data_IF_892514037867
#
_entry.id   IF_892514037867
#
_cell.length_a   1.000
_cell.length_b   1.000
_cell.length_c   1.000
_cell.angle_alpha   90.00
_cell.angle_beta   90.00
_cell.angle_gamma   90.00
#
_symmetry.space_group_name_H-M   'P 1'
#
loop_
_entity.id
_entity.type
_entity.pdbx_description
1 polymer ?
#
# COMPACT_ATOMS: atom_id res chain seq x y z
N UNK A 1 -0.03 15.63 -21.78
CA UNK A 1 0.67 15.24 -20.87
C UNK A 1 0.35 15.76 -19.43
N UNK A 2 0.77 14.30 -18.57
CA UNK A 2 0.57 14.76 -16.92
C UNK A 2 1.59 15.12 -16.61
N UNK A 3 2.03 16.06 -15.62
CA UNK A 3 3.47 16.50 -14.92
C UNK A 3 2.92 16.35 -13.79
N UNK A 4 3.32 15.61 -12.54
CA UNK A 4 3.02 15.23 -11.24
C UNK A 4 4.35 15.43 -10.55
N UNK A 5 4.07 15.64 -9.00
CA UNK A 5 5.03 15.48 -7.79
C UNK A 5 5.75 14.28 -7.80
N UNK A 6 7.03 14.88 -8.27
CA UNK A 6 7.66 13.49 -7.71
C UNK A 6 7.85 12.79 -6.23
N UNK A 7 7.22 12.21 -5.34
CA UNK A 7 6.94 11.89 -4.10
C UNK A 7 8.65 11.57 -3.51
N UNK A 8 9.42 10.85 -4.19
CA UNK A 8 10.69 10.20 -3.72
C UNK A 8 11.85 11.71 -3.45
N UNK A 9 11.20 12.77 -4.52
CA UNK A 9 12.52 13.76 -4.73
C UNK A 9 13.10 14.15 -2.88
N UNK A 10 12.45 14.54 -2.01
CA UNK A 10 12.40 14.71 -0.94
C UNK A 10 13.56 14.15 -0.19
N UNK A 11 13.28 12.46 -0.50
CA UNK A 11 14.42 11.57 0.48
C UNK A 11 15.85 11.34 -0.20
N UNK A 12 16.56 11.32 0.52
CA UNK A 12 17.79 10.41 0.30
C UNK A 12 17.77 9.38 0.17
N UNK A 13 17.38 8.41 1.13
CA UNK A 13 17.11 6.41 0.75
C UNK A 13 15.94 6.24 1.14
N UNK A 14 14.75 6.47 -0.43
CA UNK A 14 13.53 6.61 -0.51
C UNK A 14 12.94 5.19 -0.12
N UNK A 15 12.44 4.43 1.22
CA UNK A 15 11.88 3.28 1.32
C UNK A 15 10.45 3.29 0.70
N UNK A 16 10.38 2.37 -0.20
CA UNK A 16 8.87 2.53 -1.25
C UNK A 16 8.76 1.46 -0.90
N UNK A 17 6.60 1.40 -0.62
CA UNK A 17 5.97 0.16 -0.99
C UNK A 17 4.72 0.55 -1.73
N UNK A 18 4.25 -0.60 -2.83
CA UNK A 18 2.73 -0.38 -3.24
C UNK A 18 2.19 -1.20 -3.34
N UNK A 19 0.87 -0.85 -3.05
CA UNK A 19 -0.03 -1.79 -2.17
C UNK A 19 -1.33 -1.43 -3.25
N UNK A 20 -1.34 -2.21 -4.37
CA UNK A 20 -3.02 -2.33 -5.25
C UNK A 20 -4.20 -2.61 -4.24
N UNK A 21 -5.33 -1.68 -4.74
CA UNK A 21 -6.27 -1.74 -3.55
C UNK A 21 -7.43 -2.15 -4.40
N UNK A 22 -8.46 -2.72 -3.32
CA UNK A 22 -9.53 -3.32 -4.61
C UNK A 22 -9.99 -4.84 -3.96
N UNK A 23 -11.06 -5.20 -3.56
CA UNK A 23 -11.63 -6.56 -3.62
C UNK A 23 -11.58 -7.23 -4.88
N UNK A 24 -11.64 -6.30 -5.70
CA UNK A 24 -11.12 -6.76 -7.70
C UNK A 24 -10.64 -5.70 -8.01
N UNK A 25 -9.88 -5.63 -8.83
CA UNK A 25 -9.54 -4.86 -9.82
C UNK A 25 -9.84 -4.33 -11.25
N UNK A 26 -11.61 -5.53 -11.45
CA UNK A 26 -12.21 -5.78 -12.74
C UNK A 26 -13.33 -4.41 -12.17
N UNK A 27 -13.88 -3.69 -13.49
CA UNK A 27 -14.53 -3.08 -13.52
C UNK A 27 -15.69 -3.79 -14.61
N UNK A 28 -17.30 -3.59 -14.26
CA UNK A 28 -18.44 -4.15 -15.52
C UNK A 28 -18.31 -4.25 -16.70
N UNK A 29 -17.81 -2.85 -17.07
CA UNK A 29 -17.99 -2.22 -18.37
C UNK A 29 -16.59 -2.63 -18.75
N UNK A 30 -15.54 -3.43 -18.53
CA UNK A 30 -14.19 -4.04 -18.84
C UNK A 30 -14.08 -4.75 -20.34
N UNK A 31 -13.77 -4.83 -21.11
CA UNK A 31 -13.58 -6.21 -22.34
C UNK A 31 -13.34 -7.68 -21.57
N UNK A 32 -13.71 -8.51 -22.26
CA UNK A 32 -13.75 -9.33 -21.87
C UNK A 32 -12.01 -10.13 -21.76
N UNK A 33 -10.91 -9.71 -22.31
CA UNK A 33 -9.72 -9.84 -22.19
C UNK A 33 -9.20 -9.34 -21.23
N UNK A 34 -9.70 -8.29 -20.48
CA UNK A 34 -9.11 -7.53 -19.60
C UNK A 34 -10.01 -8.02 -18.22
N UNK A 35 -10.93 -8.44 -17.87
CA UNK A 35 -11.97 -9.61 -16.96
C UNK A 35 -11.12 -10.48 -17.06
N UNK A 36 -10.82 -11.60 -17.53
CA UNK A 36 -10.07 -12.72 -17.84
C UNK A 36 -8.68 -13.05 -17.24
N UNK A 37 -7.74 -11.29 -17.79
CA UNK A 37 -6.62 -11.16 -16.82
C UNK A 37 -6.12 -11.08 -15.78
N UNK A 38 -7.61 -10.34 -15.03
CA UNK A 38 -7.39 -9.40 -13.88
C UNK A 38 -8.03 -10.06 -12.99
N UNK A 39 -8.92 -10.93 -13.63
CA UNK A 39 -9.51 -12.37 -12.02
C UNK A 39 -8.62 -13.27 -12.07
N UNK A 40 -7.78 -13.91 -12.81
CA UNK A 40 -6.91 -14.69 -12.28
C UNK A 40 -5.87 -14.08 -11.94
N UNK A 41 -5.27 -12.82 -12.28
CA UNK A 41 -4.63 -11.68 -10.82
C UNK A 41 -4.80 -11.86 -9.65
N UNK A 42 -6.27 -11.12 -9.60
CA UNK A 42 -7.43 -11.40 -8.25
C UNK A 42 -6.95 -12.38 -7.34
N UNK A 43 -7.88 -13.77 -8.27
CA UNK A 43 -7.98 -14.71 -7.67
C UNK A 43 -6.38 -15.56 -7.16
N UNK A 44 -5.17 -15.57 -7.84
CA UNK A 44 -3.63 -15.62 -7.52
C UNK A 44 -3.07 -15.04 -6.66
N UNK A 45 -4.04 -14.25 -6.07
CA UNK A 45 -2.52 -13.26 -5.14
C UNK A 45 -4.23 -13.01 -3.99
N UNK A 46 -3.46 -12.10 -3.02
CA UNK A 46 -4.26 -11.59 -1.77
C UNK A 46 -5.24 -10.83 -2.19
N UNK A 47 -5.46 -10.12 -3.28
CA UNK A 47 -6.66 -8.91 -3.72
C UNK A 47 -7.80 -9.59 -3.19
N UNK A 48 -8.17 -10.62 -4.11
CA UNK A 48 -9.47 -11.08 -3.58
C UNK A 48 -9.98 -11.46 -1.97
N UNK A 49 -8.64 -11.67 -1.42
CA UNK A 49 -8.91 -12.24 -0.11
C UNK A 49 -8.28 -11.22 1.08
N UNK A 50 -7.82 -10.41 0.87
CA UNK A 50 -7.43 -9.25 2.06
C UNK A 50 -7.94 -7.63 1.16
N UNK A 51 -8.42 -7.81 0.27
CA UNK A 51 -8.76 -6.39 -0.76
C UNK A 51 -7.99 -5.39 -1.02
N UNK A 52 -6.39 -6.10 -1.10
CA UNK A 52 -5.32 -5.48 -1.71
C UNK A 52 -4.17 -6.49 -2.00
N UNK A 53 -3.13 -6.19 -2.62
CA UNK A 53 -1.89 -6.83 -3.26
C UNK A 53 -0.79 -6.30 -3.16
N UNK A 54 0.42 -6.58 -2.03
CA UNK A 54 1.48 -5.54 -2.24
C UNK A 54 2.25 -6.06 -4.08
N UNK A 55 2.61 -4.64 -4.52
CA UNK A 55 3.02 -4.85 -6.32
C UNK A 55 4.58 -4.88 -6.43
N UNK A 56 5.00 -4.36 -4.91
CA UNK A 56 6.57 -4.47 -5.04
C UNK A 56 6.75 -3.40 -3.94
N UNK A 57 7.76 -3.79 -3.17
CA UNK A 57 8.52 -2.35 -2.28
C UNK A 57 10.03 -2.69 -2.55
N UNK A 58 10.80 -1.63 -1.96
CA UNK A 58 12.32 -1.45 -1.60
C UNK A 58 12.70 -0.95 -0.59
N UNK A 59 13.42 -1.50 0.54
CA UNK A 59 14.25 -1.11 1.82
C UNK A 59 14.98 -1.06 2.00
N UNK A 60 16.05 0.29 1.98
CA UNK A 60 17.22 0.55 2.55
C UNK A 60 17.80 -0.19 3.79
N UNK A 61 18.62 -0.97 3.43
CA UNK A 61 19.54 -1.75 4.87
C UNK A 61 20.78 -1.02 4.74
N UNK A 62 20.60 -0.27 6.34
CA UNK A 62 21.62 0.48 6.88
C UNK A 62 22.91 0.04 6.54
N UNK A 63 23.29 -1.50 7.16
CA UNK A 63 24.30 -2.28 7.67
C UNK A 63 24.80 -2.80 6.44
N UNK A 64 24.28 -3.13 5.36
CA UNK A 64 24.49 -3.58 3.93
C UNK A 64 24.62 -2.53 3.07
N UNK A 65 23.88 -1.04 3.39
CA UNK A 65 24.54 -0.21 2.15
C UNK A 65 23.88 -0.67 0.90
N UNK A 66 22.57 -1.05 0.95
CA UNK A 66 22.42 -1.60 -0.05
C UNK A 66 20.23 -1.63 0.00
N UNK A 67 19.36 -1.48 -0.89
CA UNK A 67 18.44 -1.92 -1.07
C UNK A 67 18.03 -3.40 -1.11
N UNK A 68 17.57 -3.56 -0.40
CA UNK A 68 16.28 -5.17 -0.33
C UNK A 68 14.90 -4.61 -0.99
N UNK A 69 14.95 -5.53 -2.57
CA UNK A 69 13.68 -5.20 -3.45
C UNK A 69 13.19 -6.16 -3.09
N UNK A 70 11.72 -6.45 -3.09
CA UNK A 70 10.61 -7.05 -2.96
C UNK A 70 9.97 -6.93 -4.37
N UNK A 71 10.21 -7.73 -6.03
CA UNK A 71 10.05 -7.37 -6.87
C UNK A 71 8.05 -7.65 -6.99
N UNK A 72 7.80 -7.98 -8.70
CA UNK A 72 6.53 -8.22 -8.80
C UNK A 72 6.45 -9.81 -8.19
N UNK A 73 7.36 -10.69 -8.68
CA UNK A 73 7.25 -12.20 -8.06
C UNK A 73 7.16 -12.22 -6.65
N UNK A 74 8.10 -11.82 -6.04
CA UNK A 74 7.44 -11.74 -4.35
C UNK A 74 6.21 -11.34 -4.32
N UNK A 75 5.67 -9.96 -4.57
CA UNK A 75 4.22 -9.69 -4.24
C UNK A 75 3.25 -10.63 -4.87
N UNK A 76 3.61 -11.93 -5.61
CA UNK A 76 2.69 -12.58 -6.45
C UNK A 76 2.16 -14.08 -5.02
N UNK A 77 3.71 -14.31 -4.65
CA UNK A 77 4.02 -15.38 -3.68
C UNK A 77 3.51 -15.13 -2.37
N UNK A 78 3.18 -13.84 -1.73
CA UNK A 78 2.48 -13.49 -0.76
C UNK A 78 1.03 -13.98 -0.44
N UNK A 79 0.98 -14.22 0.80
CA UNK A 79 -0.54 -15.02 1.19
C UNK A 79 -1.05 -14.13 2.72
N UNK A 80 -2.07 -13.95 3.08
CA UNK A 80 -2.68 -13.36 3.83
C UNK A 80 -1.83 -13.94 5.33
N UNK A 81 -0.97 -14.85 5.28
CA UNK A 81 -0.24 -15.38 6.34
C UNK A 81 1.13 -14.72 6.32
N UNK A 82 1.79 -14.74 5.34
CA UNK A 82 3.04 -13.88 4.80
C UNK A 82 2.81 -12.94 4.80
N UNK A 83 1.80 -11.89 4.55
CA UNK A 83 1.78 -10.50 4.38
C UNK A 83 2.68 -9.63 5.92
N UNK A 84 2.30 -10.48 6.78
CA UNK A 84 2.37 -9.63 8.03
C UNK A 84 3.91 -9.78 8.00
N UNK A 85 4.78 -10.39 7.79
CA UNK A 85 5.98 -10.78 7.59
C UNK A 85 6.65 -9.67 6.56
N UNK A 86 6.17 -9.44 5.48
CA UNK A 86 6.76 -8.41 4.13
C UNK A 86 6.55 -7.35 5.00
N UNK A 87 5.21 -7.10 5.21
CA UNK A 87 5.36 -5.55 6.16
C UNK A 87 6.53 -5.58 7.26
N UNK A 88 6.63 -6.37 8.54
CA UNK A 88 8.07 -6.06 9.02
C UNK A 88 8.96 -6.18 8.25
N UNK A 89 9.36 -7.10 7.33
CA UNK A 89 10.10 -6.44 5.96
C UNK A 89 10.27 -5.15 5.66
N UNK A 90 9.71 -4.82 4.90
CA UNK A 90 9.39 -3.37 4.78
C UNK A 90 9.78 -2.15 5.97
N UNK A 91 9.05 -2.04 7.11
CA UNK A 91 9.11 -1.84 8.47
C UNK A 91 10.50 -1.39 8.73
N UNK A 92 11.49 -2.63 8.34
CA UNK A 92 12.77 -2.63 9.28
C UNK A 92 13.91 -2.60 8.03
N UNK A 93 14.79 -1.77 8.88
CA UNK A 93 16.39 -1.16 7.82
C UNK A 93 17.27 -0.99 8.47
N UNK A 94 17.16 -1.55 9.71
CA UNK A 94 18.58 -1.38 11.03
C UNK A 94 18.42 -0.27 11.60
N UNK A 95 17.62 0.96 11.01
CA UNK A 95 18.37 2.18 11.75
C UNK A 95 16.55 2.43 12.36
N UNK A 96 15.84 1.75 11.65
CA UNK A 96 14.01 2.28 12.04
C UNK A 96 13.30 0.89 12.18
N UNK A 97 12.75 0.43 13.49
CA UNK A 97 11.66 -0.47 13.27
C UNK A 97 10.20 -0.34 12.66
N UNK A 98 9.45 -1.10 12.77
CA UNK A 98 8.09 -1.38 12.04
C UNK A 98 7.12 -0.19 12.84
N UNK A 99 7.29 0.25 13.92
CA UNK A 99 6.86 0.72 15.05
C UNK A 99 7.01 2.06 14.64
N UNK A 100 8.74 3.09 14.31
CA UNK A 100 9.09 4.28 13.83
C UNK A 100 8.17 4.74 12.52
N UNK A 101 8.01 3.67 11.53
CA UNK A 101 7.50 3.81 10.33
C UNK A 101 5.46 3.89 10.29
N UNK A 102 4.96 2.76 11.11
CA UNK A 102 3.87 2.69 10.90
C UNK A 102 3.18 3.33 12.10
N UNK A 103 3.24 3.80 13.29
CA UNK A 103 2.73 4.21 14.55
C UNK A 103 2.95 5.80 14.46
N UNK A 104 2.35 5.89 15.63
CA UNK A 104 2.49 7.96 15.91
C UNK A 104 1.52 8.86 14.64
N UNK A 105 1.57 9.95 15.46
CA UNK A 105 0.34 10.84 14.30
C UNK A 105 1.46 11.38 12.92
N UNK A 106 2.18 10.95 13.16
CA UNK A 106 2.78 11.04 11.62
C UNK A 106 3.06 10.05 10.62
N UNK A 107 2.90 8.84 11.45
CA UNK A 107 3.22 7.24 10.73
C UNK A 107 1.69 7.24 10.02
N UNK A 108 2.58 5.58 8.94
CA UNK A 108 1.60 5.19 7.90
C UNK A 108 0.53 4.71 8.05
N UNK A 109 -0.21 4.25 9.29
CA UNK A 109 -1.55 4.19 10.25
C UNK A 109 -2.44 5.01 10.08
N UNK A 110 -1.78 6.11 11.09
CA UNK A 110 -2.53 8.09 10.94
C UNK A 110 -2.90 8.03 9.92
N UNK A 111 -2.27 8.36 8.59
CA UNK A 111 -2.21 8.93 7.36
C UNK A 111 -3.80 8.18 6.33
N UNK A 112 -3.05 6.57 6.40
CA UNK A 112 -4.35 5.97 5.34
C UNK A 112 -5.48 6.33 6.38
N UNK A 113 -5.32 5.90 7.76
CA UNK A 113 -6.61 6.23 8.60
C UNK A 113 -7.31 7.94 8.29
N UNK A 114 -6.71 8.25 7.65
CA UNK A 114 -6.93 10.08 7.32
C UNK A 114 -7.77 9.26 5.80
N UNK A 115 -7.14 8.91 5.12
CA UNK A 115 -7.14 8.61 3.57
C UNK A 115 -8.70 7.16 3.88
N UNK A 116 -8.90 6.37 4.90
CA UNK A 116 -10.32 5.44 5.02
C UNK A 116 -11.26 7.14 5.40
N UNK A 117 -10.88 7.58 6.01
CA UNK A 117 -12.61 8.48 6.47
C UNK A 117 -12.53 9.43 5.23
N UNK A 118 -11.83 9.50 4.35
CA UNK A 118 -12.71 10.16 3.17
C UNK A 118 -13.39 9.18 2.31
N UNK A 119 -12.39 8.42 1.99
CA UNK A 119 -13.51 6.58 1.25
C UNK A 119 -15.35 6.11 1.96
N UNK A 120 -14.97 6.72 3.46
CA UNK A 120 -16.30 6.15 4.69
C UNK A 120 -17.28 7.28 3.63
N UNK A 121 -17.00 8.55 3.38
CA UNK A 121 -17.92 9.66 2.96
C UNK A 121 -18.19 9.89 1.33
N UNK A 122 -16.86 9.60 1.14
CA UNK A 122 -17.08 10.00 -0.45
C UNK A 122 -18.04 9.28 -1.41
N UNK A 123 -18.98 9.78 -2.41
CA UNK A 123 -19.91 9.22 -3.22
C UNK A 123 -19.60 9.72 -4.71
N UNK A 124 -18.94 9.78 -5.00
CA UNK A 124 -18.34 10.67 -6.14
C UNK A 124 -17.68 9.67 -7.33
N UNK A 125 -16.54 8.80 -6.71
CA UNK A 125 -15.60 7.93 -7.45
C UNK A 125 -15.35 6.20 -7.02
N UNK A 126 -15.16 5.50 -7.84
CA UNK A 126 -15.23 4.17 -7.73
C UNK A 126 -13.61 4.45 -8.37
N UNK A 127 -12.76 3.83 -7.57
CA UNK A 127 -11.44 3.48 -8.21
C UNK A 127 -11.21 2.01 -8.40
N UNK A 128 -10.37 1.45 -9.20
CA UNK A 128 -10.12 -0.34 -9.63
C UNK A 128 -8.79 -0.07 -9.87
N UNK A 129 -7.64 -1.23 -9.85
CA UNK A 129 -6.66 -1.58 -9.36
C UNK A 129 -5.60 0.27 -9.02
N UNK A 130 -6.03 0.91 -8.86
CA UNK A 130 -5.45 2.27 -8.17
C UNK A 130 -4.69 1.84 -6.84
N UNK A 131 -3.39 2.37 -6.29
CA UNK A 131 -2.59 1.72 -5.39
C UNK A 131 -2.37 3.05 -4.10
N UNK A 132 -2.20 2.39 -2.96
CA UNK A 132 -1.47 3.32 -1.77
C UNK A 132 -0.44 3.25 -1.33
N UNK A 133 0.38 4.22 -2.04
CA UNK A 133 2.13 4.17 -2.06
C UNK A 133 2.34 4.79 -0.85
N UNK A 134 3.05 4.04 -0.04
CA UNK A 134 3.72 4.37 1.35
C UNK A 134 5.40 4.75 0.95
N UNK A 135 5.89 5.39 1.86
CA UNK A 135 6.89 6.09 1.45
C UNK A 135 8.01 6.35 2.76
N UNK A 136 9.01 6.39 2.83
CA UNK A 136 9.93 6.92 4.43
C UNK A 136 11.30 7.10 3.99
N UNK A 137 11.52 8.38 4.56
CA UNK A 137 13.19 7.76 4.67
C UNK A 137 14.36 6.84 5.52
N UNK A 138 14.91 6.05 4.57
CA UNK A 138 15.97 4.91 4.99
C UNK A 138 17.02 5.59 5.92
N UNK A 139 17.45 6.71 5.85
CA UNK A 139 18.50 6.78 6.56
C UNK A 139 18.17 8.03 7.77
N UNK A 140 16.94 7.82 8.27
CA UNK A 140 16.65 8.28 9.60
C UNK A 140 16.73 7.68 10.47
N UNK A 141 16.99 8.24 11.39
CA UNK A 141 17.27 7.66 12.95
C UNK A 141 16.51 7.59 13.95
N UNK A 142 15.51 8.31 13.71
CA UNK A 142 14.44 8.36 14.91
C UNK A 142 13.15 8.37 13.59
N UNK A 143 12.03 8.48 14.57
CA UNK A 143 10.46 8.42 13.94
C UNK A 143 10.15 9.49 13.85
N UNK A 144 9.94 10.57 13.94
CA UNK A 144 9.93 12.25 13.63
C UNK A 144 10.95 12.84 11.93
N UNK A 145 11.80 11.92 12.06
CA UNK A 145 12.58 12.39 11.25
C UNK A 145 12.40 10.44 9.71
N UNK A 146 11.51 9.97 9.73
CA UNK A 146 11.80 9.38 9.43
C UNK A 146 10.60 9.76 7.40
N UNK A 147 10.04 10.70 8.05
CA UNK A 147 9.36 11.48 6.99
C UNK A 147 8.38 11.09 6.13
N UNK A 148 7.78 9.85 7.16
CA UNK A 148 6.42 8.99 6.42
C UNK A 148 5.32 9.82 5.40
N UNK A 149 5.52 9.17 4.01
CA UNK A 149 4.11 9.56 3.66
C UNK A 149 3.37 8.64 2.61
N UNK A 150 1.97 8.95 2.68
CA UNK A 150 0.92 8.38 2.12
C UNK A 150 0.42 8.44 0.75
N UNK A 151 0.31 7.97 -0.10
CA UNK A 151 -0.25 8.69 -1.66
C UNK A 151 -1.08 7.34 -2.22
N UNK A 152 -1.97 8.35 -2.50
CA UNK A 152 -3.15 7.31 -3.39
C UNK A 152 -3.16 7.45 -4.97
N UNK A 153 -2.71 6.58 -6.06
CA UNK A 153 -1.40 6.90 -7.10
C UNK A 153 -2.68 5.67 -7.60
N UNK A 154 -2.30 5.78 -9.26
CA UNK A 154 -2.44 4.72 -10.67
C UNK A 154 -4.23 5.41 -10.71
N UNK A 155 -4.53 6.56 -11.08
CA UNK A 155 -6.12 7.11 -11.14
C UNK A 155 -6.65 6.39 -12.65
N UNK A 156 -6.13 5.98 -13.24
CA UNK A 156 -6.35 5.21 -15.00
C UNK A 156 -7.58 4.44 -15.06
N UNK A 157 -8.08 3.93 -14.20
CA UNK A 157 -9.81 3.17 -14.13
C UNK A 157 -10.36 3.59 -12.46
N UNK A 158 -10.36 5.38 -12.77
CA UNK A 158 -11.28 5.73 -12.14
C UNK A 158 -12.29 6.11 -12.53
N UNK A 159 -13.78 5.99 -12.10
CA UNK A 159 -15.09 6.39 -12.76
C UNK A 159 -15.91 7.21 -11.56
N UNK A 160 -16.92 7.61 -12.40
CA UNK A 160 -17.99 8.23 -11.45
C UNK A 160 -18.79 7.16 -10.63
N UNK A 161 -19.01 7.44 -9.62
CA UNK A 161 -19.72 6.05 -8.81
C UNK A 161 -21.21 6.47 -8.55
N UNK A 162 -22.22 7.84 -9.03
CA UNK A 162 -23.61 7.46 -9.18
C UNK A 162 -23.68 7.88 -7.84
N UNK A 163 -23.24 8.28 -6.99
CA UNK A 163 -23.77 8.17 -5.31
C UNK A 163 -23.76 6.90 -4.22
N UNK A 164 -22.86 6.15 -5.05
CA UNK A 164 -22.06 4.70 -4.39
C UNK A 164 -21.05 5.13 -3.81
N UNK A 165 -20.57 5.15 -2.86
CA UNK A 165 -19.13 4.71 -2.01
C UNK A 165 -18.75 3.37 -2.72
N UNK A 166 -17.28 3.55 -2.71
CA UNK A 166 -16.57 2.63 -2.50
C UNK A 166 -16.30 1.46 -1.53
N UNK A 167 -17.21 0.84 -1.68
CA UNK A 167 -16.66 -0.36 -0.72
C UNK A 167 -15.54 -1.34 -1.58
N UNK A 168 -15.03 -1.65 -2.45
CA UNK A 168 -13.87 -2.13 -2.76
C UNK A 168 -12.65 -1.56 -2.38
N UNK A 169 -12.63 -0.45 -2.66
CA UNK A 169 -11.44 -0.14 -1.47
C UNK A 169 -11.13 0.23 -0.56
N UNK A 170 -12.51 0.52 0.16
CA UNK A 170 -12.12 0.80 1.69
C UNK A 170 -12.25 -0.55 2.55
N UNK A 171 -12.63 -1.57 1.86
CA UNK A 171 -12.58 -3.33 2.58
C UNK A 171 -11.01 -3.23 2.69
N UNK A 172 -10.31 -3.19 1.19
CA UNK A 172 -9.22 -3.18 1.42
C UNK A 172 -8.15 -1.89 2.17
N UNK A 173 -8.55 -1.13 2.44
CA UNK A 173 -8.21 0.00 3.35
C UNK A 173 -8.01 -0.34 5.00
N UNK A 174 -9.15 -0.69 4.93
CA UNK A 174 -9.54 -1.03 6.77
C UNK A 174 -8.30 -2.08 6.68
N UNK A 175 -8.50 -3.25 5.94
CA UNK A 175 -7.25 -4.37 6.24
C UNK A 175 -6.23 -4.01 6.17
N UNK A 176 -5.42 -3.19 5.40
CA UNK A 176 -4.45 -2.68 5.37
C UNK A 176 -4.32 -1.66 6.71
N UNK A 177 -4.75 -1.16 6.91
CA UNK A 177 -4.12 -0.16 8.81
C UNK A 177 -4.40 -1.04 9.57
N UNK A 178 -5.07 -2.14 9.48
CA UNK A 178 -4.95 -2.85 10.81
C UNK A 178 -4.25 -4.15 10.50
N UNK A 179 -4.25 -4.61 9.77
CA UNK A 179 -2.56 -5.64 9.68
C UNK A 179 -1.39 -4.60 9.67
N UNK A 180 -0.90 -3.16 9.30
CA UNK A 180 0.05 -2.51 9.94
C UNK A 180 0.26 -2.04 11.13
N UNK A 181 -1.08 -1.81 11.75
CA UNK A 181 -1.09 -1.52 12.97
C UNK A 181 -1.10 -2.45 14.01
N UNK A 182 -1.03 -3.82 13.61
CA UNK A 182 -0.51 -4.97 14.20
C UNK A 182 0.79 -4.95 14.16
N UNK A 183 1.14 -5.37 12.91
CA UNK A 183 2.90 -4.99 12.98
C UNK A 183 3.60 -4.24 13.84
N UNK A 184 2.89 -2.91 13.65
CA UNK A 184 3.90 -1.38 14.49
C UNK A 184 3.78 -1.82 15.62
N UNK A 185 2.38 -2.06 16.76
CA UNK A 185 2.42 -2.99 17.71
C UNK A 185 3.01 -4.12 18.21
N UNK A 186 3.58 -4.81 17.51
CA UNK A 186 4.38 -6.00 18.39
C UNK A 186 3.55 -7.17 18.18
N UNK A 187 2.51 -7.06 18.12
CA UNK A 187 1.42 -7.93 17.75
C UNK A 187 1.55 -9.13 16.59
N UNK A 188 2.46 -9.42 15.91
CA UNK A 188 2.72 -10.58 14.77
C UNK A 188 2.56 -11.95 15.52
N UNK A 189 1.37 -12.70 15.40
CA UNK A 189 1.26 -13.47 15.66
C UNK A 189 1.78 -14.58 13.99
#
# INVERSE_FOLDING_TARGET
MLALEDTCKAYKKPCVLDAKMGLTTIYEWADEKYKAKNANKDRDTTQSKLGFRVTGFKVWQAEKGEYFVADRNYGKELTPQTMGAAFTKFGTNGLLSPRDVYCGPQGAVAQIRSLKAWFETQQSLLFFAASVLIVYEGAATRAEDANVAIRFIDFAHTFPSKGKRDDNVLRGITVLVDMLQSVGEGDAN
#
